data_IF_606690147209
#
_entry.id   IF_606690147209
#
_cell.length_a   1.000
_cell.length_b   1.000
_cell.length_c   1.000
_cell.angle_alpha   90.00
_cell.angle_beta   90.00
_cell.angle_gamma   90.00
#
_symmetry.space_group_name_H-M   'P 1'
#
loop_
_entity.id
_entity.type
_entity.pdbx_description
1 polymer ?
#
# COMPACT_ATOMS: atom_id res chain seq x y z
N UNK A 1 -10.47 -23.25 -0.48
CA UNK A 1 -9.16 -22.64 -0.76
C UNK A 1 -9.60 -21.02 -0.67
N UNK A 2 -8.76 -20.60 -0.04
CA UNK A 2 -8.91 -19.32 0.64
C UNK A 2 -9.09 -17.88 -0.40
N UNK A 3 -9.56 -16.94 0.13
CA UNK A 3 -10.09 -15.84 -0.74
C UNK A 3 -9.24 -14.68 -0.24
N UNK A 4 -8.55 -13.71 -1.26
CA UNK A 4 -7.80 -12.80 -0.87
C UNK A 4 -8.06 -11.51 -1.73
N UNK A 5 -8.69 -10.46 -1.68
CA UNK A 5 -8.81 -9.00 -1.87
C UNK A 5 -7.68 -8.48 -2.06
N UNK A 6 -6.83 -7.74 -2.70
CA UNK A 6 -5.95 -7.23 -3.02
C UNK A 6 -6.18 -5.57 -3.74
N UNK A 7 -5.97 -4.68 -2.78
CA UNK A 7 -6.08 -3.50 -3.02
C UNK A 7 -4.77 -2.65 -3.60
N UNK A 8 -4.98 -2.20 -4.76
CA UNK A 8 -3.83 -1.36 -5.31
C UNK A 8 -2.83 -2.21 -6.39
N UNK A 9 -3.54 -3.69 -6.64
CA UNK A 9 -3.38 -4.68 -7.91
C UNK A 9 -2.56 -4.40 -8.56
N UNK A 10 -2.47 -3.27 -9.44
CA UNK A 10 -2.43 -2.78 -10.91
C UNK A 10 -0.91 -1.79 -10.50
N UNK A 11 -0.70 -1.49 -9.25
CA UNK A 11 0.70 -1.01 -9.03
C UNK A 11 1.96 -2.12 -8.76
N UNK A 12 2.80 -1.04 -8.81
CA UNK A 12 4.07 -2.06 -8.71
C UNK A 12 4.21 -3.33 -7.72
N UNK A 13 3.96 -2.76 -6.06
CA UNK A 13 4.42 -3.87 -5.19
C UNK A 13 3.13 -5.02 -5.98
N UNK A 14 1.59 -4.32 -5.81
CA UNK A 14 0.64 -4.79 -6.03
C UNK A 14 0.42 -6.41 -7.22
N UNK A 15 1.01 -6.21 -8.43
CA UNK A 15 1.41 -6.68 -9.55
C UNK A 15 1.91 -8.46 -8.65
N UNK A 16 3.15 -8.01 -7.90
CA UNK A 16 4.49 -9.20 -7.03
C UNK A 16 3.26 -10.14 -6.01
N UNK A 17 2.75 -8.97 -5.39
CA UNK A 17 1.60 -9.60 -4.62
C UNK A 17 0.11 -10.78 -4.88
N UNK A 18 -0.57 -10.07 -6.08
CA UNK A 18 -1.30 -11.06 -6.70
C UNK A 18 -0.58 -12.33 -7.67
N UNK A 19 0.71 -12.12 -7.94
CA UNK A 19 1.67 -13.20 -8.50
C UNK A 19 2.13 -14.40 -7.43
N UNK A 20 2.34 -13.86 -6.24
CA UNK A 20 2.79 -14.53 -5.40
C UNK A 20 1.95 -15.50 -4.67
N UNK A 21 0.59 -14.74 -4.36
CA UNK A 21 -0.52 -15.43 -3.60
C UNK A 21 -1.96 -16.60 -4.42
N UNK A 22 -1.23 -16.17 -6.19
CA UNK A 22 -2.02 -16.90 -6.43
C UNK A 22 -1.51 -18.23 -6.71
N UNK A 23 0.16 -18.40 -6.88
CA UNK A 23 1.20 -19.38 -6.77
C UNK A 23 1.04 -20.24 -6.07
N UNK A 24 0.65 -19.61 -4.99
CA UNK A 24 0.39 -20.28 -3.61
C UNK A 24 -0.93 -20.97 -3.30
N UNK A 25 -1.85 -20.88 -4.27
CA UNK A 25 -3.12 -21.21 -4.16
C UNK A 25 -4.31 -20.55 -3.40
N UNK A 26 -3.83 -19.22 -3.43
CA UNK A 26 -4.81 -18.33 -3.29
C UNK A 26 -6.03 -18.44 -4.47
N UNK A 27 -7.41 -17.91 -4.09
CA UNK A 27 -8.28 -16.83 -5.07
C UNK A 27 -8.24 -15.36 -4.93
N UNK A 28 -7.50 -14.74 -5.99
CA UNK A 28 -7.42 -13.83 -5.83
C UNK A 28 -8.17 -12.84 -6.67
N UNK A 29 -8.53 -11.94 -5.92
CA UNK A 29 -9.67 -10.73 -6.50
C UNK A 29 -8.38 -8.96 -6.32
N UNK A 30 -7.86 -8.96 -8.00
CA UNK A 30 -7.31 -7.98 -7.95
C UNK A 30 -7.99 -6.48 -8.14
N UNK A 31 -7.73 -5.65 -6.78
CA UNK A 31 -9.05 -4.51 -6.91
C UNK A 31 -7.74 -3.35 -7.79
N UNK A 32 -8.50 -2.40 -8.54
CA UNK A 32 -7.48 -1.28 -8.98
C UNK A 32 -7.80 -0.45 -9.97
N UNK A 33 -7.70 0.79 -10.38
CA UNK A 33 -8.40 1.72 -11.01
C UNK A 33 -8.21 1.15 -12.45
N UNK A 34 -7.10 0.75 -13.54
CA UNK A 34 -6.52 0.96 -14.33
C UNK A 34 -7.48 -0.60 -15.13
N UNK A 35 -7.78 -0.50 -15.74
CA UNK A 35 -8.61 -1.47 -16.68
C UNK A 35 -7.66 -2.45 -17.08
N UNK A 36 -7.20 -1.97 -18.48
CA UNK A 36 -6.19 -2.69 -19.21
C UNK A 36 -5.02 -3.55 -18.08
N UNK A 37 -4.48 -2.68 -16.86
CA UNK A 37 -3.21 -3.40 -17.04
C UNK A 37 -4.08 -4.93 -15.70
N UNK A 38 -5.20 -4.56 -14.71
CA UNK A 38 -6.37 -5.16 -14.17
C UNK A 38 -6.25 -6.37 -15.06
N UNK A 39 -6.41 -6.81 -16.11
CA UNK A 39 -7.30 -7.37 -17.31
C UNK A 39 -6.08 -8.41 -17.55
N UNK A 40 -4.78 -8.20 -17.68
CA UNK A 40 -3.27 -8.46 -18.10
C UNK A 40 -3.21 -9.81 -16.78
N UNK A 41 -3.82 -9.17 -15.40
CA UNK A 41 -3.47 -10.34 -14.78
C UNK A 41 -4.70 -11.68 -14.41
N UNK A 42 -5.18 -11.22 -15.09
CA UNK A 42 -6.53 -12.40 -14.86
C UNK A 42 -6.29 -13.73 -15.23
N UNK A 43 -6.57 -15.17 -14.77
CA UNK A 43 -6.18 -16.45 -14.60
C UNK A 43 -7.27 -16.99 -14.44
N UNK A 44 -6.63 -18.21 -13.82
CA UNK A 44 -8.07 -19.53 -13.46
C UNK A 44 -7.68 -19.06 -12.06
N UNK A 45 -7.30 -18.05 -11.59
CA UNK A 45 -6.99 -18.42 -9.78
C UNK A 45 -7.20 -16.45 -9.44
N UNK A 46 -7.17 -15.63 -10.79
CA UNK A 46 -7.23 -13.90 -10.13
C UNK A 46 -8.41 -13.65 -11.17
N UNK A 47 -9.28 -13.27 -10.48
CA UNK A 47 -10.41 -12.01 -10.90
C UNK A 47 -10.11 -10.72 -11.18
N UNK A 48 -10.14 -10.05 -12.08
CA UNK A 48 -10.14 -8.50 -12.28
C UNK A 48 -11.07 -7.59 -11.03
N UNK A 49 -11.43 -6.99 -10.30
CA UNK A 49 -12.43 -5.70 -9.88
C UNK A 49 -12.14 -4.75 -10.21
N UNK A 50 -12.41 -3.91 -11.08
CA UNK A 50 -12.69 -2.55 -11.38
C UNK A 50 -12.80 -1.37 -10.11
N UNK A 51 -12.41 -0.78 -9.48
CA UNK A 51 -12.58 -0.16 -8.51
C UNK A 51 -12.01 0.93 -7.89
N UNK A 52 -12.32 2.20 -7.25
CA UNK A 52 -11.72 3.18 -6.75
C UNK A 52 -11.72 2.93 -5.01
N UNK A 53 -10.71 3.53 -4.38
CA UNK A 53 -10.48 3.28 -3.22
C UNK A 53 -11.08 4.44 -2.65
N UNK A 54 -10.86 5.87 -3.06
CA UNK A 54 -11.99 7.02 -3.31
C UNK A 54 -13.57 6.67 -2.83
N UNK A 55 -13.86 5.63 -3.41
CA UNK A 55 -15.49 4.81 -3.29
C UNK A 55 -15.59 3.64 -2.57
N UNK A 56 -16.52 4.04 -1.51
CA UNK A 56 -16.82 3.55 -0.23
C UNK A 56 -17.78 1.88 -1.08
N UNK A 57 -18.42 2.34 -2.09
CA UNK A 57 -19.15 0.97 -2.67
C UNK A 57 -18.46 0.26 -3.36
N UNK A 58 -17.08 0.70 -3.64
CA UNK A 58 -16.44 -0.25 -4.35
C UNK A 58 -16.06 -0.80 -3.58
N UNK A 59 -15.69 -0.74 -2.28
CA UNK A 59 -14.50 -1.84 -1.75
C UNK A 59 -15.78 -2.58 -1.06
N UNK A 60 -16.80 -2.15 -0.72
CA UNK A 60 -17.84 -2.70 -0.28
C UNK A 60 -18.22 -3.93 -0.78
N UNK A 61 -18.30 -4.06 -2.32
CA UNK A 61 -18.46 -5.01 -3.49
C UNK A 61 -17.22 -5.26 -2.96
N UNK A 62 -16.12 -5.09 -3.66
CA UNK A 62 -15.17 -5.96 -2.87
C UNK A 62 -14.32 -7.04 -2.48
N UNK A 63 -15.45 -6.30 -1.08
CA UNK A 63 -15.16 -7.45 -0.17
C UNK A 63 -15.93 -8.33 0.01
N UNK A 64 -16.78 -8.47 -0.59
CA UNK A 64 -17.51 -9.46 -0.34
C UNK A 64 -17.06 -10.85 -0.91
N UNK A 65 -17.67 -11.90 -0.14
CA UNK A 65 -16.81 -13.42 -0.48
C UNK A 65 -15.79 -13.66 -0.27
N UNK A 66 -15.03 -12.03 0.22
CA UNK A 66 -13.44 -12.91 0.44
C UNK A 66 -13.04 -13.22 2.02
N UNK A 67 -11.82 -13.77 2.11
CA UNK A 67 -11.43 -14.35 3.68
C UNK A 67 -10.90 -12.87 4.34
N UNK A 68 -9.83 -12.70 3.40
CA UNK A 68 -9.13 -11.53 3.69
C UNK A 68 -8.61 -10.74 2.65
N UNK A 69 -7.95 -9.61 3.14
CA UNK A 69 -7.43 -8.55 2.72
C UNK A 69 -5.79 -8.21 2.32
N UNK A 70 -5.72 -7.76 1.19
CA UNK A 70 -4.13 -7.37 1.17
C UNK A 70 -4.78 -5.44 0.68
N UNK A 71 -3.69 -4.96 1.43
CA UNK A 71 -4.54 -2.98 1.09
C UNK A 71 -2.94 -2.57 1.21
N UNK A 72 -2.48 -2.64 -0.16
CA UNK A 72 -1.52 -2.16 -0.75
C UNK A 72 -1.47 -0.56 -1.88
N UNK A 73 -2.94 -0.40 -1.94
CA UNK A 73 -3.12 0.46 -2.82
C UNK A 73 -3.15 1.93 -1.87
N UNK A 74 -2.38 2.83 -2.60
CA UNK A 74 -1.57 4.20 -2.01
C UNK A 74 -1.94 5.08 -3.16
N UNK A 75 -1.86 6.38 -2.83
CA UNK A 75 -1.29 7.67 -3.22
C UNK A 75 0.31 7.80 -2.86
N UNK A 76 1.28 7.57 -3.84
CA UNK A 76 2.62 7.42 -3.05
C UNK A 76 3.44 8.36 -3.80
N UNK A 77 2.60 9.41 -4.84
CA UNK A 77 3.48 10.78 -4.80
C UNK A 77 4.73 11.13 -3.56
N UNK A 78 5.48 11.90 -4.11
CA UNK A 78 6.19 12.81 -2.98
C UNK A 78 5.78 13.93 -2.77
N UNK A 79 4.83 14.45 -3.90
CA UNK A 79 4.53 15.73 -3.81
C UNK A 79 2.98 15.74 -4.39
N UNK A 80 1.87 16.56 -4.03
CA UNK A 80 0.34 17.01 -4.31
C UNK A 80 -0.46 17.34 -3.19
N UNK A 81 -1.33 18.04 -3.56
CA UNK A 81 -2.49 18.51 -1.96
C UNK A 81 -2.68 17.41 -1.63
N UNK A 82 -2.85 17.93 -0.36
CA UNK A 82 -3.22 16.88 1.08
C UNK A 82 -4.24 16.34 0.26
N UNK A 83 -5.72 17.02 0.08
CA UNK A 83 -6.50 16.48 -0.03
C UNK A 83 -6.93 15.34 -0.99
N UNK A 84 -5.92 15.04 -2.31
CA UNK A 84 -5.64 13.86 -2.74
C UNK A 84 -5.20 12.80 -2.07
N UNK A 85 -3.93 12.93 -1.28
CA UNK A 85 -3.49 12.00 -0.17
C UNK A 85 -4.80 11.72 1.13
N UNK A 86 -5.34 12.92 1.21
CA UNK A 86 -6.75 11.97 2.43
C UNK A 86 -7.27 11.76 1.75
N UNK A 87 -8.01 12.20 0.84
CA UNK A 87 -8.83 11.14 0.01
C UNK A 87 -8.95 9.53 -0.29
N UNK A 88 -7.43 9.52 -0.86
CA UNK A 88 -7.02 8.25 -1.41
C UNK A 88 -6.46 7.34 -0.42
N UNK A 89 -5.59 8.07 0.40
CA UNK A 89 -4.75 7.26 1.70
C UNK A 89 -5.41 6.67 2.89
N UNK A 90 -6.33 8.74 3.29
CA UNK A 90 -6.72 8.26 4.58
C UNK A 90 -8.57 7.25 4.69
N UNK A 91 -9.05 8.41 3.93
CA UNK A 91 -10.71 7.82 3.54
C UNK A 91 -10.47 6.32 3.13
N UNK A 92 -9.67 6.65 1.86
CA UNK A 92 -9.86 4.94 1.32
C UNK A 92 -9.31 3.78 2.45
N UNK A 93 -8.68 3.94 3.28
CA UNK A 93 -7.91 3.10 4.09
C UNK A 93 -9.37 2.77 4.85
N UNK A 94 -9.69 3.90 5.63
CA UNK A 94 -10.94 3.96 6.35
C UNK A 94 -12.13 3.29 5.63
N UNK A 95 -12.06 3.51 4.39
CA UNK A 95 -13.18 2.53 4.08
C UNK A 95 -13.49 1.25 3.68
N UNK A 96 -11.68 0.79 3.63
CA UNK A 96 -11.32 -0.83 3.59
C UNK A 96 -11.44 -1.42 5.11
N UNK A 97 -11.30 -0.34 6.13
CA UNK A 97 -11.63 -1.07 6.92
C UNK A 97 -12.73 -1.27 7.81
N UNK A 98 -13.65 -0.25 7.19
CA UNK A 98 -15.33 -0.34 7.21
C UNK A 98 -15.92 -1.59 6.51
N UNK A 99 -15.58 -1.95 5.31
CA UNK A 99 -15.87 -3.34 4.47
C UNK A 99 -15.47 -4.55 5.53
N UNK A 100 -13.89 -4.52 5.63
CA UNK A 100 -13.36 -5.42 6.36
C UNK A 100 -14.58 -6.35 7.62
N UNK A 101 -14.96 -5.12 8.45
CA UNK A 101 -15.67 -5.01 9.34
C UNK A 101 -17.16 -6.15 9.11
N UNK A 102 -18.01 -5.21 7.89
CA UNK A 102 -19.01 -5.39 7.34
C UNK A 102 -18.88 -7.20 6.90
N UNK A 103 -17.79 -7.51 6.22
CA UNK A 103 -17.60 -8.59 5.44
C UNK A 103 -17.07 -9.70 6.46
N UNK A 104 -16.33 -9.69 8.09
CA UNK A 104 -16.09 -10.42 8.93
C UNK A 104 -14.65 -10.72 8.21
N UNK A 105 -13.77 -9.96 8.14
CA UNK A 105 -12.28 -10.05 7.71
C UNK A 105 -11.79 -11.06 8.33
N UNK A 106 -11.07 -12.43 8.11
CA UNK A 106 -10.38 -13.00 8.69
C UNK A 106 -8.70 -12.50 8.61
N UNK A 107 -8.26 -11.87 8.18
CA UNK A 107 -7.49 -10.65 7.72
C UNK A 107 -7.09 -9.68 7.19
N UNK A 108 -6.58 -8.31 7.87
CA UNK A 108 -6.59 -7.39 6.99
C UNK A 108 -4.46 -7.39 7.22
N UNK A 109 -3.73 -7.08 5.60
CA UNK A 109 -2.66 -6.80 5.85
C UNK A 109 -2.49 -5.31 5.22
N UNK A 110 -2.04 -4.50 5.69
CA UNK A 110 -1.99 -3.04 5.49
C UNK A 110 -0.79 -2.89 5.15
N UNK A 111 -0.31 -2.41 3.78
CA UNK A 111 0.97 -1.82 3.49
C UNK A 111 1.19 -0.32 4.13
N UNK A 112 2.15 -0.60 4.79
CA UNK A 112 2.46 1.07 5.37
C UNK A 112 3.86 1.61 4.98
N UNK A 113 4.84 2.50 5.61
CA UNK A 113 5.79 2.95 5.13
C UNK A 113 6.87 3.21 6.20
N UNK A 114 8.34 2.93 6.17
CA UNK A 114 8.87 3.04 7.11
C UNK A 114 9.01 5.03 7.11
N UNK A 115 8.87 5.49 5.79
CA UNK A 115 9.39 6.78 5.90
C UNK A 115 8.64 7.36 7.22
N UNK A 116 7.69 7.24 7.48
CA UNK A 116 7.03 7.54 8.95
C UNK A 116 8.00 8.40 10.02
N UNK A 117 8.99 7.15 10.13
CA UNK A 117 9.81 7.70 10.87
C UNK A 117 11.06 8.68 10.42
N UNK A 118 10.63 9.62 9.65
CA UNK A 118 11.76 10.06 8.71
C UNK A 118 12.01 11.80 9.97
N UNK A 119 13.04 11.41 10.21
CA UNK A 119 13.48 13.16 10.83
C UNK A 119 14.85 13.66 10.24
N UNK A 120 15.25 14.76 10.50
CA UNK A 120 16.36 15.71 10.27
C UNK A 120 17.45 15.14 11.01
N UNK A 121 17.74 13.67 11.76
CA UNK A 121 18.25 13.21 12.31
C UNK A 121 18.73 12.17 11.69
N UNK A 122 20.56 11.70 12.34
CA UNK A 122 20.66 10.02 12.44
C UNK A 122 19.32 9.37 13.20
N UNK A 123 19.11 8.49 12.97
CA UNK A 123 18.25 7.35 13.87
C UNK A 123 18.70 5.94 13.88
N UNK A 124 19.09 5.28 15.07
CA UNK A 124 19.31 3.67 15.24
C UNK A 124 18.75 2.63 15.65
N UNK A 125 18.59 1.44 15.15
CA UNK A 125 17.39 0.43 16.24
C UNK A 125 16.70 1.12 16.60
N UNK A 126 15.96 1.40 15.22
CA UNK A 126 14.42 1.85 15.53
C UNK A 126 13.62 0.82 15.44
N UNK A 127 12.40 0.76 16.06
CA UNK A 127 11.03 -0.19 16.96
C UNK A 127 10.28 0.43 15.85
N UNK A 128 9.26 -0.58 16.10
CA UNK A 128 7.90 -0.25 15.46
C UNK A 128 7.12 0.54 16.51
N UNK A 129 7.29 0.49 18.16
CA UNK A 129 7.14 1.50 19.07
C UNK A 129 7.33 3.12 19.03
N UNK A 130 8.80 3.50 18.25
CA UNK A 130 8.85 4.76 17.80
C UNK A 130 8.54 5.28 16.87
N UNK A 131 7.35 4.98 16.42
CA UNK A 131 6.43 5.62 15.30
C UNK A 131 6.24 7.19 16.03
N UNK A 132 6.31 8.00 15.34
CA UNK A 132 5.62 9.55 16.06
C UNK A 132 4.68 9.42 16.01
N UNK A 133 3.92 10.94 17.20
CA UNK A 133 2.44 10.79 16.84
C UNK A 133 1.77 11.37 15.42
N UNK A 134 3.02 12.32 15.32
CA UNK A 134 2.71 13.04 14.14
C UNK A 134 4.41 13.45 12.95
N UNK A 135 3.99 13.39 11.85
CA UNK A 135 4.94 13.74 11.23
C UNK A 135 4.50 14.23 9.44
N UNK A 136 5.11 15.60 9.66
CA UNK A 136 4.85 16.38 8.41
C UNK A 136 5.49 16.89 7.63
N UNK A 137 6.66 16.05 7.37
CA UNK A 137 7.61 17.09 6.39
C UNK A 137 7.34 16.56 4.72
N UNK A 138 6.29 15.52 4.34
CA UNK A 138 5.13 16.13 3.09
C UNK A 138 4.01 15.04 3.75
N UNK A 139 3.18 15.59 2.85
CA UNK A 139 1.61 15.09 2.69
C UNK A 139 1.24 13.51 2.71
N UNK A 140 2.25 12.20 1.50
CA UNK A 140 2.42 11.25 1.79
C UNK A 140 2.52 10.70 3.45
N UNK A 141 3.98 10.92 4.12
CA UNK A 141 4.25 10.68 4.96
C UNK A 141 3.09 11.01 6.52
N UNK A 142 2.84 12.11 6.23
CA UNK A 142 1.47 12.35 7.25
C UNK A 142 0.32 11.69 6.96
N UNK A 143 0.27 11.31 5.64
CA UNK A 143 -1.07 10.30 5.21
C UNK A 143 -1.10 8.97 5.79
N UNK A 144 0.14 8.29 5.30
CA UNK A 144 0.64 6.87 5.93
C UNK A 144 0.16 7.00 7.67
N UNK A 145 0.71 8.10 8.14
CA UNK A 145 0.41 8.15 9.54
C UNK A 145 -0.72 8.16 10.14
N UNK A 146 -1.78 9.43 9.22
CA UNK A 146 -2.76 9.15 10.02
C UNK A 146 -3.55 8.19 9.50
N UNK A 147 -3.44 7.40 8.62
CA UNK A 147 -4.08 6.07 7.82
C UNK A 147 -4.07 4.98 8.73
N UNK A 148 -2.36 4.88 9.47
CA UNK A 148 -2.17 3.62 10.74
C UNK A 148 -2.70 4.00 11.93
N UNK A 149 -3.22 5.08 12.43
CA UNK A 149 -3.74 5.62 13.55
C UNK A 149 -5.37 5.18 13.86
N UNK A 150 -6.25 5.07 12.22
CA UNK A 150 -7.07 4.44 11.72
C UNK A 150 -7.84 2.96 12.51
N UNK A 151 -6.81 2.38 12.75
CA UNK A 151 -6.39 0.80 12.98
C UNK A 151 -6.75 1.24 14.52
N UNK A 152 -6.65 1.45 15.68
CA UNK A 152 -7.60 1.64 16.93
C UNK A 152 -8.49 1.84 16.79
N UNK A 153 -9.36 2.77 16.03
CA UNK A 153 -11.02 2.51 16.09
C UNK A 153 -11.60 1.36 15.72
N UNK A 154 -10.95 0.53 14.95
CA UNK A 154 -11.10 -0.90 14.71
C UNK A 154 -10.32 -1.85 15.35
N UNK A 155 -11.09 -2.15 16.30
CA UNK A 155 -9.82 -3.41 16.76
C UNK A 155 -10.58 -4.30 16.60
N UNK A 156 -11.59 -4.84 15.90
CA UNK A 156 -12.59 -5.83 15.60
C UNK A 156 -11.77 -6.27 14.45
N UNK A 157 -11.08 -5.66 14.09
CA UNK A 157 -10.35 -5.87 12.41
C UNK A 157 -9.33 -6.51 12.81
N UNK A 158 -9.15 -7.96 12.53
CA UNK A 158 -7.85 -8.76 12.70
C UNK A 158 -6.61 -8.21 12.19
N UNK A 159 -6.04 -7.11 12.00
CA UNK A 159 -4.70 -6.64 11.19
C UNK A 159 -3.43 -6.46 11.66
N UNK A 160 -2.60 -6.34 10.47
CA UNK A 160 -1.01 -6.37 10.57
C UNK A 160 -0.75 -5.05 9.61
N UNK A 161 0.21 -4.18 9.89
CA UNK A 161 0.79 -3.43 9.52
C UNK A 161 2.33 -3.44 9.33
N UNK A 162 2.27 -3.51 7.91
CA UNK A 162 3.78 -3.71 7.62
C UNK A 162 4.13 -2.63 6.95
N UNK A 163 5.34 -1.81 7.11
CA UNK A 163 6.03 -0.81 7.09
C UNK A 163 7.74 -1.44 6.33
N UNK A 164 7.42 -2.03 4.91
CA UNK A 164 8.76 -2.41 4.04
C UNK A 164 9.27 -1.34 4.06
N UNK A 165 10.50 -1.41 3.87
CA UNK A 165 11.63 -0.50 3.44
C UNK A 165 11.89 -0.18 1.65
N UNK A 166 12.14 0.42 1.27
CA UNK A 166 12.50 0.88 -0.15
C UNK A 166 12.02 -0.58 -0.82
N UNK A 167 11.61 -0.47 -1.86
CA UNK A 167 10.87 -1.62 -3.00
C UNK A 167 11.28 -1.12 -3.82
N UNK A 168 12.31 -2.08 -4.74
CA UNK A 168 12.90 -1.99 -6.22
C UNK A 168 12.71 -3.22 -6.99
N UNK A 169 12.65 -3.44 -8.54
CA UNK A 169 12.37 -4.52 -9.14
C UNK A 169 11.62 -4.26 -10.55
N UNK A 170 11.70 -4.96 -11.41
CA UNK A 170 11.30 -4.75 -12.07
C UNK A 170 9.97 -4.31 -12.55
N UNK A 171 9.23 -3.02 -12.75
CA UNK A 171 8.56 -2.88 -13.16
C UNK A 171 8.22 -1.11 -12.22
N UNK A 172 9.41 -1.23 -11.33
CA UNK A 172 9.94 0.34 -10.31
C UNK A 172 9.75 1.28 -10.97
N UNK A 173 8.28 2.47 -10.87
CA UNK A 173 8.28 3.42 -11.24
C UNK A 173 8.95 4.84 -10.85
N UNK A 174 9.14 4.25 -9.35
CA UNK A 174 9.78 5.31 -8.09
C UNK A 174 11.46 5.46 -7.98
N UNK A 175 12.25 4.64 -7.62
CA UNK A 175 12.94 4.37 -7.05
C UNK A 175 14.23 4.27 -7.95
N UNK A 176 14.78 3.11 -8.82
CA UNK A 176 15.35 3.15 -9.77
C UNK A 176 15.39 3.66 -10.93
N UNK A 177 14.15 4.19 -11.49
CA UNK A 177 14.37 5.32 -12.96
C UNK A 177 14.97 6.78 -12.03
N UNK A 178 14.30 6.95 -11.15
CA UNK A 178 14.96 8.41 -10.24
C UNK A 178 16.86 8.16 -10.15
N UNK A 179 16.81 6.86 -9.58
CA UNK A 179 18.34 6.65 -9.12
C UNK A 179 19.11 6.72 -10.47
N UNK A 180 18.55 6.07 -12.09
CA UNK A 180 19.46 6.07 -12.99
C UNK A 180 19.28 7.43 -13.39
N UNK A 181 18.12 7.97 -13.49
CA UNK A 181 18.31 9.57 -13.93
C UNK A 181 19.01 10.68 -13.72
N UNK A 182 19.41 10.37 -12.25
CA UNK A 182 20.85 11.19 -11.26
C UNK A 182 21.84 11.06 -12.05
N UNK A 183 21.91 9.27 -11.90
CA UNK A 183 23.76 9.33 -12.11
C UNK A 183 23.97 9.61 -13.94
N UNK A 184 23.04 9.97 -14.27
CA UNK A 184 22.86 10.01 -16.08
C UNK A 184 23.66 11.52 -16.07
N UNK A 185 22.81 11.94 -14.78
CA UNK A 185 23.55 13.62 -15.00
C UNK A 185 24.57 14.06 -14.09
N UNK A 186 24.73 13.60 -13.11
CA UNK A 186 26.11 13.71 -11.78
C UNK A 186 26.60 12.67 -11.43
N UNK A 187 26.54 11.77 -12.11
CA UNK A 187 27.42 10.29 -11.66
C UNK A 187 26.28 9.73 -10.30
N UNK A 188 26.47 8.68 -9.25
CA UNK A 188 25.54 8.39 -8.71
C UNK A 188 26.83 9.13 -7.10
N UNK A 189 26.43 10.21 -6.17
CA UNK A 189 27.59 10.49 -5.23
C UNK A 189 28.05 9.96 -3.94
N UNK A 190 28.60 9.48 -3.77
CA UNK A 190 29.01 9.00 -2.61
C UNK A 190 29.08 9.49 -1.30
N UNK A 191 27.80 8.99 -0.23
CA UNK A 191 27.74 9.85 0.95
C UNK A 191 28.72 8.83 1.48
N UNK A 192 29.40 9.59 2.45
CA UNK A 192 30.46 9.21 3.61
C UNK A 192 31.53 8.37 2.91
N UNK A 193 31.69 7.41 3.76
CA UNK A 193 33.03 6.89 3.12
C UNK A 193 32.05 5.06 2.19
N UNK A 194 30.79 5.29 1.86
CA UNK A 194 30.21 4.64 1.06
C UNK A 194 29.45 2.83 1.59
N UNK A 195 29.64 3.37 3.10
CA UNK A 195 29.17 2.43 4.29
C UNK A 195 27.77 2.31 4.45
#
# INVERSE_FOLDING_TARGET
>A
MKKVLITGATGFLGKYVVEELSQHGYQVRAFGRNRKVGQSLENSSVAFFQGDLTKQEDLTQACQGMDMVVHAGALSTVWGPWEDFYQTNVLGTKYVLEACREAGMQRLVYVSSPSIYAAPRNQLAIKESDAPQENNLNNYIRSKLVSEKLFKDYPDVPSIILRPRGLFGIGDTSILPRVLKLSQKIGIPLIGDGR
#
